data_IF_028149018887
#
_entry.id   IF_028149018887
#
_cell.length_a   1.000
_cell.length_b   1.000
_cell.length_c   1.000
_cell.angle_alpha   90.00
_cell.angle_beta   90.00
_cell.angle_gamma   90.00
#
_symmetry.space_group_name_H-M   'P 1'
#
loop_
_entity.id
_entity.type
_entity.pdbx_description
1 polymer ?
#
# COMPACT_ATOMS: atom_id res chain seq x y z
N UNK A 1 -6.66 -51.04 2.79
CA UNK A 1 -6.52 -49.94 1.92
C UNK A 1 -5.81 -49.21 3.56
N UNK A 2 -4.38 -48.50 2.81
CA UNK A 2 -3.60 -48.00 3.53
C UNK A 2 -3.69 -46.66 2.70
N UNK A 3 -3.54 -46.06 3.28
CA UNK A 3 -3.73 -44.40 2.70
C UNK A 3 -2.73 -43.67 3.37
N UNK A 4 -1.34 -43.40 2.18
CA UNK A 4 -0.30 -43.28 2.73
C UNK A 4 -0.19 -41.86 2.07
N UNK A 5 -0.95 -40.72 2.63
CA UNK A 5 -1.37 -39.56 2.18
C UNK A 5 -0.91 -38.01 3.10
N UNK A 6 0.21 -38.47 3.69
CA UNK A 6 0.58 -36.69 4.08
C UNK A 6 2.45 -37.12 3.26
N UNK A 7 2.49 -35.67 2.76
CA UNK A 7 3.48 -35.63 2.62
C UNK A 7 4.17 -34.91 3.55
N UNK A 8 5.12 -35.13 4.67
CA UNK A 8 5.40 -34.66 6.07
C UNK A 8 6.81 -34.18 6.11
N UNK A 9 7.58 -33.68 4.97
CA UNK A 9 8.94 -32.70 5.13
C UNK A 9 8.58 -31.63 4.91
N UNK A 10 8.52 -30.79 5.71
CA UNK A 10 8.32 -29.16 5.80
C UNK A 10 10.06 -29.53 5.36
N UNK A 11 10.94 -28.93 4.36
CA UNK A 11 11.92 -29.00 4.10
C UNK A 11 12.11 -27.06 4.45
N UNK A 12 12.61 -26.77 5.64
CA UNK A 12 12.80 -25.25 5.67
C UNK A 12 14.22 -24.74 5.15
N UNK A 13 14.25 -24.17 4.09
CA UNK A 13 16.07 -23.83 3.56
C UNK A 13 16.50 -23.04 4.93
N UNK A 14 17.25 -23.04 5.51
CA UNK A 14 17.85 -22.48 6.82
C UNK A 14 19.11 -21.30 6.21
N UNK A 15 19.55 -21.78 5.17
CA UNK A 15 20.50 -20.44 4.30
C UNK A 15 19.69 -19.42 3.84
N UNK A 16 18.46 -19.74 3.33
CA UNK A 16 17.76 -18.95 2.91
C UNK A 16 17.04 -17.98 3.89
N UNK A 17 16.94 -18.22 4.86
CA UNK A 17 15.82 -18.17 5.92
C UNK A 17 16.74 -17.22 7.07
N UNK A 18 18.26 -17.52 7.09
CA UNK A 18 19.23 -17.09 7.93
C UNK A 18 19.43 -15.27 7.09
N UNK A 19 19.79 -15.28 5.67
CA UNK A 19 19.46 -14.25 4.68
C UNK A 19 18.49 -13.30 5.23
N UNK A 20 17.39 -13.87 4.90
CA UNK A 20 16.21 -12.73 4.43
C UNK A 20 15.91 -12.19 6.23
N UNK A 21 16.18 -12.84 7.21
CA UNK A 21 15.93 -12.52 8.77
C UNK A 21 16.91 -11.28 9.01
N UNK A 22 18.15 -11.75 8.32
CA UNK A 22 18.89 -10.29 8.63
C UNK A 22 18.73 -9.05 7.81
N UNK A 23 17.92 -9.44 6.65
CA UNK A 23 17.18 -8.03 5.90
C UNK A 23 15.94 -7.79 6.31
N UNK A 24 15.43 -8.50 7.01
CA UNK A 24 13.84 -7.71 7.45
C UNK A 24 13.98 -6.91 8.10
N UNK A 25 13.37 -5.95 8.23
CA UNK A 25 13.17 -4.65 8.42
C UNK A 25 12.68 -4.66 10.26
N UNK A 26 13.08 -3.86 11.02
CA UNK A 26 12.56 -4.10 12.28
C UNK A 26 11.04 -4.46 12.92
N UNK A 27 10.16 -5.03 13.64
CA UNK A 27 8.74 -5.15 13.73
C UNK A 27 7.64 -3.79 13.91
N UNK A 28 8.89 -2.62 14.73
CA UNK A 28 7.79 -2.03 14.76
C UNK A 28 7.83 -1.21 13.21
N UNK A 29 9.08 -1.01 12.46
CA UNK A 29 8.72 -0.24 11.01
C UNK A 29 7.65 -1.33 10.15
N UNK A 30 7.67 -2.37 10.20
CA UNK A 30 6.59 -3.42 9.70
C UNK A 30 5.31 -3.02 10.26
N UNK A 31 5.14 -2.72 11.09
CA UNK A 31 4.18 -1.95 11.95
C UNK A 31 3.93 -0.59 11.72
N UNK A 32 4.33 0.14 11.39
CA UNK A 32 4.11 1.80 11.60
C UNK A 32 4.06 1.53 9.87
N UNK A 33 4.37 0.76 8.99
CA UNK A 33 4.48 0.56 7.71
C UNK A 33 2.78 0.24 7.14
N UNK A 34 2.03 -0.89 8.24
CA UNK A 34 1.24 -1.34 8.19
C UNK A 34 0.39 -0.28 8.82
N UNK A 35 0.11 0.11 9.65
CA UNK A 35 -0.33 1.05 10.00
C UNK A 35 -0.82 2.18 9.14
N UNK A 36 0.21 2.65 8.24
CA UNK A 36 0.01 3.92 6.98
C UNK A 36 -0.84 2.99 6.10
N UNK A 37 -0.55 1.98 5.41
CA UNK A 37 -0.96 1.27 4.51
C UNK A 37 -2.65 0.60 4.88
N UNK A 38 -2.80 0.88 6.46
CA UNK A 38 -4.64 0.29 7.02
C UNK A 38 -5.24 2.09 6.89
N UNK A 39 -4.53 2.81 6.82
CA UNK A 39 -4.92 4.29 6.26
C UNK A 39 -5.09 4.41 5.05
N UNK A 40 -4.33 4.15 4.14
CA UNK A 40 -4.45 4.78 2.83
C UNK A 40 -5.49 3.36 2.01
N UNK A 41 -5.66 2.21 2.48
CA UNK A 41 -6.79 1.41 1.97
C UNK A 41 -8.21 1.93 2.38
N UNK A 42 -8.65 3.01 3.11
CA UNK A 42 -9.93 3.89 2.39
C UNK A 42 -10.15 4.62 1.14
N UNK A 43 -11.19 4.37 0.71
CA UNK A 43 -11.65 4.82 -0.71
C UNK A 43 -11.73 6.37 -0.65
N UNK A 44 -12.16 6.74 0.20
CA UNK A 44 -12.86 8.37 0.80
C UNK A 44 -11.69 8.69 0.62
N UNK A 45 -10.64 8.55 1.40
CA UNK A 45 -9.05 8.82 1.74
C UNK A 45 -8.95 8.56 0.16
N UNK A 46 -8.29 7.88 -0.10
CA UNK A 46 -7.60 7.69 -1.82
C UNK A 46 -8.10 8.71 -2.40
N UNK A 47 -9.06 8.89 -2.55
CA UNK A 47 -10.27 10.22 -3.30
C UNK A 47 -9.29 11.38 -3.30
N UNK A 48 -9.12 11.44 -1.68
CA UNK A 48 -8.84 12.99 -1.42
C UNK A 48 -7.26 12.79 -1.85
N UNK A 49 -6.18 12.05 -1.42
CA UNK A 49 -5.20 12.00 -1.81
C UNK A 49 -4.62 12.25 -3.19
N UNK A 50 -5.58 11.45 -4.18
CA UNK A 50 -5.29 11.49 -5.44
C UNK A 50 -5.75 12.61 -6.08
N UNK A 51 -6.73 13.54 -5.68
CA UNK A 51 -7.14 14.76 -5.79
C UNK A 51 -5.78 16.14 -5.42
N UNK A 52 -5.36 15.45 -4.45
CA UNK A 52 -4.05 16.29 -4.16
C UNK A 52 -2.82 15.99 -4.78
N UNK A 53 -2.60 14.55 -5.37
CA UNK A 53 -2.04 14.91 -7.14
C UNK A 53 -1.66 16.41 -7.55
N UNK A 54 -2.80 16.66 -8.40
CA UNK A 54 -2.98 18.21 -8.99
C UNK A 54 -2.40 19.27 -8.24
N UNK A 55 -2.33 18.96 -6.83
CA UNK A 55 -1.89 20.24 -6.51
C UNK A 55 -1.99 20.47 -5.22
N UNK A 56 -2.06 21.73 -4.64
CA UNK A 56 -2.76 22.07 -3.01
C UNK A 56 -4.23 22.92 -3.23
N UNK A 57 -4.91 22.24 -2.18
CA UNK A 57 -6.49 22.17 -2.68
C UNK A 57 -7.26 22.92 -0.87
N UNK A 58 -7.93 23.39 -0.79
CA UNK A 58 -8.85 23.68 0.03
C UNK A 58 -10.13 22.51 0.57
N UNK A 59 -10.36 22.57 1.53
CA UNK A 59 -11.50 21.72 2.02
C UNK A 59 -12.80 21.86 1.68
N UNK A 60 -13.58 22.95 0.72
CA UNK A 60 -14.32 23.21 0.25
C UNK A 60 -13.76 22.43 -1.67
N UNK A 61 -12.39 22.64 -2.10
CA UNK A 61 -12.45 22.35 -3.50
C UNK A 61 -12.26 20.69 -3.45
N UNK A 62 -11.94 20.16 -2.22
CA UNK A 62 -11.76 18.71 -1.59
C UNK A 62 -13.06 18.38 -1.84
N UNK A 63 -14.03 18.64 -0.82
CA UNK A 63 -15.11 18.51 -0.32
C UNK A 63 -16.40 17.95 -2.21
N UNK A 64 -16.08 19.44 -2.91
CA UNK A 64 -16.63 19.69 -4.12
C UNK A 64 -16.24 18.29 -5.36
N UNK A 65 -15.08 18.22 -5.21
CA UNK A 65 -14.21 17.09 -5.95
C UNK A 65 -14.44 15.96 -5.65
N UNK A 66 -14.20 15.42 -3.89
CA UNK A 66 -14.95 14.06 -3.82
C UNK A 66 -16.42 13.39 -3.25
N UNK A 67 -16.90 14.54 -3.90
CA UNK A 67 -18.49 14.31 -3.52
C UNK A 67 -18.77 14.46 -2.36
N UNK A 68 -17.81 14.32 -1.13
CA UNK A 68 -18.53 13.90 0.33
C UNK A 68 -19.09 15.88 1.11
N UNK A 69 -18.99 15.69 1.96
CA UNK A 69 -19.41 16.73 3.00
C UNK A 69 -17.98 17.28 3.35
N UNK A 70 -17.90 18.75 3.60
CA UNK A 70 -16.71 19.39 3.80
C UNK A 70 -16.13 18.79 5.29
N UNK A 71 -16.57 18.20 6.80
CA UNK A 71 -16.99 17.59 7.59
C UNK A 71 -16.70 16.57 7.79
N UNK A 72 -16.77 15.91 6.85
CA UNK A 72 -16.36 14.80 6.39
C UNK A 72 -14.74 14.53 6.03
N UNK A 73 -14.87 15.27 4.62
CA UNK A 73 -13.50 15.65 4.34
C UNK A 73 -12.66 16.12 5.54
N UNK A 74 -12.71 17.19 6.45
CA UNK A 74 -12.14 17.55 7.24
C UNK A 74 -11.32 16.05 8.63
N UNK A 75 -12.72 15.96 8.25
CA UNK A 75 -12.11 14.27 9.50
C UNK A 75 -11.03 13.36 8.47
N UNK A 76 -11.06 13.19 7.39
CA UNK A 76 -10.43 12.01 7.08
C UNK A 76 -8.77 13.09 6.63
N UNK A 77 -8.83 14.23 6.52
CA UNK A 77 -7.41 15.28 6.80
C UNK A 77 -6.96 15.05 7.59
N UNK A 78 -7.76 15.20 8.76
CA UNK A 78 -7.26 15.16 10.44
C UNK A 78 -6.36 13.96 10.30
N UNK A 79 -6.99 12.91 10.26
CA UNK A 79 -6.55 11.37 10.05
C UNK A 79 -5.05 11.06 9.24
N UNK A 80 -5.18 11.72 8.17
CA UNK A 80 -4.05 11.36 6.67
C UNK A 80 -2.92 13.03 7.35
N UNK A 81 -3.31 14.01 8.40
CA UNK A 81 -2.07 14.30 8.99
C UNK A 81 -1.47 14.17 10.15
N UNK A 82 -2.28 13.79 10.94
CA UNK A 82 -1.55 12.51 12.01
C UNK A 82 -0.39 11.41 11.66
N UNK A 83 -0.70 11.11 10.97
CA UNK A 83 0.18 10.25 10.00
C UNK A 83 0.95 10.56 8.80
N UNK A 84 1.07 12.25 8.74
CA UNK A 84 2.23 12.61 8.20
C UNK A 84 2.27 12.25 6.42
N UNK A 85 0.76 11.82 5.96
CA UNK A 85 0.25 11.74 4.46
C UNK A 85 0.09 13.08 3.86
N UNK A 86 -0.50 14.31 4.56
CA UNK A 86 -0.96 15.28 4.53
C UNK A 86 -0.26 16.57 4.89
N UNK A 87 0.23 17.58 4.28
CA UNK A 87 0.44 18.92 5.33
C UNK A 87 -0.83 19.73 5.19
N UNK A 88 -0.55 21.19 5.82
CA UNK A 88 -1.98 21.88 6.18
C UNK A 88 -0.74 23.37 6.13
N UNK A 89 -1.23 24.24 5.04
CA UNK A 89 -0.78 25.85 5.28
C UNK A 89 -1.81 26.32 5.54
N UNK A 90 -2.17 27.45 6.23
CA UNK A 90 -3.16 28.41 6.53
C UNK A 90 -2.78 29.59 5.37
N UNK A 91 -4.12 30.14 4.81
CA UNK A 91 -3.88 31.51 4.44
C UNK A 91 -5.08 32.13 4.80
N UNK A 92 -4.69 33.81 5.47
CA UNK A 92 -6.15 34.19 5.97
C UNK A 92 -6.72 33.07 7.06
N UNK A 93 -7.96 32.96 6.45
CA UNK A 93 -8.78 32.15 6.95
C UNK A 93 -9.20 30.61 6.78
N UNK A 94 -8.42 30.06 5.25
CA UNK A 94 -8.74 29.07 4.35
C UNK A 94 -7.06 28.40 5.06
N UNK A 95 -7.69 26.72 4.72
CA UNK A 95 -6.85 25.65 5.43
C UNK A 95 -6.83 25.16 3.88
N UNK A 96 -5.03 25.01 3.31
CA UNK A 96 -4.87 24.40 2.37
C UNK A 96 -4.36 23.10 2.31
N UNK A 97 -4.49 21.89 1.88
CA UNK A 97 -3.64 20.88 1.91
C UNK A 97 -3.03 20.37 0.51
N UNK A 98 -2.00 19.73 0.99
CA UNK A 98 -0.83 19.00 0.50
C UNK A 98 -0.50 17.53 0.52
N UNK A 99 0.01 16.66 -0.85
CA UNK A 99 0.91 15.32 -0.10
C UNK A 99 1.71 16.22 0.89
N UNK A 100 2.59 15.01 2.06
CA UNK A 100 3.61 15.61 2.75
C UNK A 100 4.86 15.66 1.95
N UNK A 101 4.75 14.80 1.18
CA UNK A 101 6.31 14.67 0.33
C UNK A 101 6.36 14.07 -0.76
N UNK A 102 7.35 14.16 -1.88
CA UNK A 102 7.58 13.28 -3.25
C UNK A 102 7.49 11.55 -2.80
N UNK A 103 7.42 10.81 -1.60
CA UNK A 103 7.62 9.91 -1.26
C UNK A 103 5.78 9.05 -1.56
N UNK A 104 5.16 9.73 -1.20
CA UNK A 104 3.65 9.69 -0.53
C UNK A 104 3.40 9.67 -2.22
N UNK A 105 3.66 11.00 -3.35
CA UNK A 105 3.60 10.69 -4.57
C UNK A 105 3.88 9.95 -5.26
N UNK A 106 4.91 9.38 -5.41
CA UNK A 106 5.23 8.39 -6.12
C UNK A 106 4.60 6.82 -5.39
N UNK A 107 4.12 6.72 -4.34
CA UNK A 107 3.77 5.56 -4.55
C UNK A 107 2.11 5.54 -4.50
N UNK A 108 1.42 6.71 -4.86
CA UNK A 108 0.25 7.05 -5.29
C UNK A 108 0.50 6.52 -7.06
N UNK A 109 1.02 7.17 -7.46
CA UNK A 109 1.55 7.22 -8.57
C UNK A 109 1.84 5.65 -9.53
N UNK A 110 3.18 5.05 -8.87
CA UNK A 110 3.02 3.47 -8.97
C UNK A 110 1.78 2.69 -8.60
N UNK A 111 0.80 2.95 -7.88
CA UNK A 111 -0.10 2.52 -7.38
C UNK A 111 -1.20 2.33 -8.54
N UNK A 112 -1.48 3.46 -8.86
CA UNK A 112 -2.01 4.15 -10.09
C UNK A 112 -1.94 3.12 -11.09
N UNK A 113 -0.44 3.56 -11.61
CA UNK A 113 0.37 2.77 -12.64
C UNK A 113 0.28 1.30 -12.72
N UNK A 114 -0.12 0.77 -11.31
CA UNK A 114 0.17 -0.94 -11.46
C UNK A 114 -1.57 -1.16 -11.49
N UNK A 115 -2.50 -0.31 -11.48
CA UNK A 115 -4.13 -1.02 -11.29
C UNK A 115 -4.09 -0.66 -12.92
N UNK A 116 -3.62 0.07 -13.96
CA UNK A 116 -4.06 0.54 -15.48
C UNK A 116 -2.87 -0.86 -15.97
N UNK A 117 -1.91 -1.27 -15.39
CA UNK A 117 -1.73 -2.47 -16.17
C UNK A 117 -2.35 -3.53 -15.68
N UNK A 118 -3.40 -3.74 -16.35
CA UNK A 118 -4.32 -5.04 -16.26
C UNK A 118 -3.08 -6.10 -16.48
N UNK A 119 -2.64 -7.41 -16.14
CA UNK A 119 -1.68 -8.25 -16.16
C UNK A 119 -2.57 -8.70 -17.39
N UNK A 120 -1.92 -8.76 -18.80
CA UNK A 120 -2.57 -9.57 -19.77
C UNK A 120 -2.07 -11.07 -19.18
N UNK A 121 -3.14 -11.37 -19.10
CA UNK A 121 -3.58 -12.95 -18.60
C UNK A 121 -2.38 -13.51 -18.32
N UNK A 122 -2.49 -14.29 -16.83
CA UNK A 122 -1.79 -15.08 -15.91
C UNK A 122 -0.67 -14.79 -15.16
N UNK A 123 -0.14 -15.20 -14.27
CA UNK A 123 1.23 -15.81 -13.45
C UNK A 123 1.40 -16.66 -14.78
N UNK A 124 2.28 -16.93 -15.06
CA UNK A 124 3.36 -18.50 -15.35
C UNK A 124 4.61 -18.69 -14.37
N UNK A 125 4.92 -18.34 -13.35
CA UNK A 125 5.81 -18.70 -12.45
C UNK A 125 5.69 -19.52 -11.28
N UNK A 126 5.10 -20.39 -10.68
CA UNK A 126 4.67 -20.77 -10.22
C UNK A 126 4.65 -22.68 -10.96
N UNK A 127 5.42 -22.90 -12.22
CA UNK A 127 5.74 -23.97 -12.65
C UNK A 127 7.00 -24.63 -12.25
N UNK A 128 6.61 -24.84 -11.05
CA UNK A 128 7.90 -26.04 -10.32
C UNK A 128 8.41 -27.11 -11.77
N UNK A 129 9.66 -27.18 -11.62
CA UNK A 129 10.41 -28.23 -12.67
C UNK A 129 9.62 -29.14 -12.21
N UNK A 130 9.09 -30.80 -12.62
CA UNK A 130 8.96 -31.93 -12.89
C UNK A 130 9.79 -32.12 -11.90
N UNK A 131 9.74 -33.39 -10.91
CA UNK A 131 10.33 -34.34 -10.49
C UNK A 131 11.32 -34.96 -11.39
N UNK A 132 12.79 -34.63 -11.15
CA UNK A 132 13.50 -35.23 -12.36
C UNK A 132 13.73 -36.55 -11.18
N UNK A 133 12.72 -37.67 -11.44
CA UNK A 133 13.40 -39.54 -10.81
C UNK A 133 13.62 -40.17 -11.93
N UNK A 134 15.00 -40.71 -11.47
CA UNK A 134 15.91 -41.98 -11.94
C UNK A 134 16.60 -41.85 -12.79
N UNK A 135 17.82 -42.26 -12.58
CA UNK A 135 18.93 -42.83 -13.31
C UNK A 135 19.88 -43.04 -11.89
N UNK A 136 20.82 -43.92 -11.05
CA UNK A 136 20.54 -44.91 -11.31
C UNK A 136 20.87 -45.84 -10.28
#
# INVERSE_FOLDING_TARGET
MLGLGDCSVRIVDRDRVAIVAAAMPAENDVAELADIFGLLADPARLRLLVALLEGEMCVCDLAAVSGASESAVSHHLRLLRAHRVVHVRRAGRMAYYRLADAHVRMLLDVALTHIGHAPAAAHPEHASPPPENAHE
#
